data_IF_320194342483
#
_entry.id   IF_320194342483
#
_cell.length_a   1.000
_cell.length_b   1.000
_cell.length_c   1.000
_cell.angle_alpha   90.00
_cell.angle_beta   90.00
_cell.angle_gamma   90.00
#
_symmetry.space_group_name_H-M   'P 1'
#
loop_
_entity.id
_entity.type
_entity.pdbx_description
1 polymer ?
#
# COMPACT_ATOMS: atom_id res chain seq x y z
N UNK A 1 -4.47 -9.32 -12.88
CA UNK A 1 -3.47 -10.06 -13.13
C UNK A 1 -2.50 -10.33 -11.58
N UNK A 2 -1.64 -9.21 -11.46
CA UNK A 2 -0.22 -9.33 -10.70
C UNK A 2 -0.42 -8.85 -9.62
N UNK A 3 -1.86 -8.37 -9.01
CA UNK A 3 -2.13 -8.45 -7.48
C UNK A 3 -2.08 -9.14 -6.78
N UNK A 4 -1.91 -10.53 -6.98
CA UNK A 4 -2.10 -11.67 -6.23
C UNK A 4 -0.78 -12.23 -5.77
N UNK A 5 0.35 -11.40 -6.28
CA UNK A 5 1.89 -12.09 -5.87
C UNK A 5 1.96 -11.47 -4.82
N UNK A 6 2.46 -12.61 -3.92
CA UNK A 6 2.49 -13.13 -2.28
C UNK A 6 4.32 -12.86 -2.12
N UNK A 7 4.13 -12.84 -1.26
CA UNK A 7 5.27 -12.81 -0.72
C UNK A 7 6.52 -13.91 -0.73
N UNK A 8 5.69 -14.89 -1.08
CA UNK A 8 6.17 -16.35 -1.41
C UNK A 8 6.78 -16.26 -2.91
N UNK A 9 5.97 -15.77 -3.74
CA UNK A 9 6.34 -15.16 -5.52
C UNK A 9 7.24 -14.74 -5.64
N UNK A 10 7.60 -13.41 -5.01
CA UNK A 10 8.60 -12.79 -4.90
C UNK A 10 10.16 -13.50 -4.46
N UNK A 11 9.92 -14.37 -3.56
CA UNK A 11 11.20 -15.28 -3.07
C UNK A 11 11.56 -16.13 -4.18
N UNK A 12 10.33 -16.94 -4.90
CA UNK A 12 10.77 -17.66 -5.61
C UNK A 12 11.06 -16.77 -7.29
N UNK A 13 11.00 -15.81 -7.49
CA UNK A 13 11.65 -14.94 -8.31
C UNK A 13 12.46 -14.50 -8.32
N UNK A 14 13.05 -14.35 -7.10
CA UNK A 14 14.49 -13.55 -6.52
C UNK A 14 15.28 -14.95 -6.57
N UNK A 15 14.78 -16.37 -6.50
CA UNK A 15 15.23 -17.40 -5.94
C UNK A 15 15.74 -17.60 -7.60
N UNK A 16 14.89 -17.62 -8.67
CA UNK A 16 15.07 -18.01 -9.98
C UNK A 16 15.76 -17.04 -10.84
N UNK A 17 15.95 -15.98 -10.04
CA UNK A 17 16.75 -14.41 -10.89
C UNK A 17 18.54 -14.37 -10.57
N UNK A 18 18.65 -15.12 -9.21
CA UNK A 18 19.60 -16.01 -8.80
C UNK A 18 19.84 -17.17 -9.58
N UNK A 19 19.25 -18.03 -9.80
CA UNK A 19 19.94 -19.24 -10.77
C UNK A 19 20.26 -18.94 -12.15
N UNK A 20 19.21 -18.78 -12.87
CA UNK A 20 19.41 -17.97 -14.30
C UNK A 20 20.47 -16.85 -14.42
N UNK A 21 21.17 -15.61 -13.61
CA UNK A 21 21.77 -14.91 -13.80
C UNK A 21 23.12 -15.51 -13.27
N UNK A 22 22.80 -15.65 -11.95
CA UNK A 22 24.33 -16.21 -10.94
C UNK A 22 24.19 -15.06 -10.02
N UNK A 23 24.35 -15.04 -8.86
CA UNK A 23 23.80 -14.64 -7.60
C UNK A 23 25.28 -13.35 -7.58
N UNK A 24 26.30 -13.44 -8.71
CA UNK A 24 27.61 -12.50 -8.24
C UNK A 24 26.76 -11.63 -9.54
N UNK A 25 25.92 -11.98 -10.87
CA UNK A 25 25.90 -11.04 -11.78
C UNK A 25 24.97 -9.82 -11.18
N UNK A 26 23.83 -10.32 -10.77
CA UNK A 26 23.10 -9.60 -10.35
C UNK A 26 23.18 -7.73 -9.45
N UNK A 27 23.85 -8.35 -8.75
CA UNK A 27 23.89 -6.61 -8.29
C UNK A 27 25.09 -6.15 -9.16
N UNK A 28 25.75 -6.21 -10.30
CA UNK A 28 26.68 -6.14 -11.51
C UNK A 28 25.05 -5.32 -12.38
N UNK A 29 24.53 -6.07 -12.61
CA UNK A 29 23.24 -5.87 -13.51
C UNK A 29 22.27 -4.97 -13.48
N UNK A 30 21.89 -5.23 -11.73
CA UNK A 30 21.56 -3.70 -11.18
C UNK A 30 21.90 -2.46 -11.34
N UNK A 31 22.99 -2.04 -10.77
CA UNK A 31 23.82 -1.08 -11.12
C UNK A 31 23.94 -0.80 -12.29
N UNK A 32 24.25 -1.31 -13.36
CA UNK A 32 24.07 -1.23 -14.54
C UNK A 32 22.72 -0.51 -15.02
N UNK A 33 21.41 -1.38 -14.71
CA UNK A 33 19.99 -0.56 -15.22
C UNK A 33 19.69 0.67 -14.38
N UNK A 34 20.42 0.68 -13.06
CA UNK A 34 19.90 1.67 -12.43
C UNK A 34 20.60 2.79 -13.25
N UNK A 35 22.01 2.50 -13.38
CA UNK A 35 23.13 3.83 -14.00
C UNK A 35 22.38 3.96 -15.50
N UNK A 36 21.98 2.63 -16.32
CA UNK A 36 21.30 3.81 -17.88
C UNK A 36 19.35 4.28 -17.12
N UNK A 37 18.96 3.45 -16.73
CA UNK A 37 17.68 4.19 -16.44
C UNK A 37 17.79 5.69 -16.27
N UNK A 38 18.71 6.26 -15.06
CA UNK A 38 19.31 7.66 -14.64
C UNK A 38 19.16 8.44 -15.83
N UNK A 39 20.75 7.75 -16.68
CA UNK A 39 21.06 8.39 -17.96
C UNK A 39 19.98 8.76 -19.04
N UNK A 40 19.19 7.91 -19.18
CA UNK A 40 17.66 7.64 -19.98
C UNK A 40 16.92 9.13 -19.26
N UNK A 41 17.06 9.41 -18.51
CA UNK A 41 15.79 10.10 -17.49
C UNK A 41 16.69 11.63 -17.73
N UNK A 42 17.63 11.84 -17.06
CA UNK A 42 18.75 12.82 -17.58
C UNK A 42 18.82 13.25 -18.72
N UNK A 43 18.77 12.34 -19.84
CA UNK A 43 19.02 12.40 -21.17
C UNK A 43 17.13 12.96 -21.59
N UNK A 44 16.31 12.57 -21.40
CA UNK A 44 14.73 12.47 -21.39
C UNK A 44 14.57 14.32 -21.08
N UNK A 45 15.08 14.43 -19.69
CA UNK A 45 14.57 15.65 -19.08
C UNK A 45 15.28 16.99 -20.12
N UNK A 46 16.84 16.73 -20.26
CA UNK A 46 17.62 17.75 -21.23
C UNK A 46 16.88 17.86 -22.32
N UNK A 47 16.30 17.02 -23.25
CA UNK A 47 15.71 17.13 -24.33
C UNK A 47 14.68 17.95 -24.16
N UNK A 48 13.37 17.46 -23.08
CA UNK A 48 12.12 18.00 -22.66
C UNK A 48 12.55 19.33 -22.39
N UNK A 49 13.83 19.97 -21.62
CA UNK A 49 13.97 21.22 -21.62
C UNK A 49 13.99 21.96 -22.52
N UNK A 50 15.23 21.62 -23.46
CA UNK A 50 15.45 22.28 -25.28
C UNK A 50 14.30 22.61 -25.91
N UNK A 51 13.47 21.17 -26.50
CA UNK A 51 11.81 21.24 -26.77
C UNK A 51 11.61 22.35 -25.94
N UNK A 52 10.57 22.37 -24.79
CA UNK A 52 9.99 23.12 -23.70
C UNK A 52 11.11 24.80 -23.92
N UNK A 53 12.20 24.88 -24.34
CA UNK A 53 12.60 26.10 -24.44
C UNK A 53 12.65 26.63 -26.40
N UNK A 54 12.97 25.68 -27.13
CA UNK A 54 12.65 25.97 -28.37
C UNK A 54 11.50 26.63 -28.82
N UNK A 55 10.46 25.28 -28.50
CA UNK A 55 9.02 25.17 -29.37
C UNK A 55 8.19 26.34 -28.22
N UNK A 56 8.58 26.77 -26.91
CA UNK A 56 7.63 27.74 -26.48
C UNK A 56 6.45 27.26 -26.30
N UNK A 57 5.06 27.81 -26.01
CA UNK A 57 3.66 27.08 -26.20
C UNK A 57 3.15 26.11 -26.34
N UNK A 58 3.80 25.93 -27.75
CA UNK A 58 3.19 24.78 -28.35
C UNK A 58 3.57 23.16 -27.65
N UNK A 59 4.77 23.62 -26.81
CA UNK A 59 4.73 22.50 -25.51
C UNK A 59 3.48 22.17 -25.10
N UNK A 60 3.15 23.02 -24.39
CA UNK A 60 1.76 23.23 -23.52
C UNK A 60 0.63 22.45 -24.41
N UNK A 61 0.54 22.33 -25.57
CA UNK A 61 -0.83 21.63 -26.39
C UNK A 61 -0.27 20.00 -26.11
N UNK A 62 1.04 20.05 -26.38
CA UNK A 62 1.59 18.55 -26.10
C UNK A 62 1.33 18.00 -24.37
N UNK A 63 1.40 19.04 -23.87
CA UNK A 63 1.14 18.60 -22.47
C UNK A 63 -0.19 17.80 -21.57
N UNK A 64 -1.28 18.65 -22.69
CA UNK A 64 -2.65 18.03 -22.16
C UNK A 64 -2.36 16.68 -22.84
N UNK A 65 -2.32 16.58 -23.93
CA UNK A 65 -2.61 14.76 -24.15
C UNK A 65 -1.49 13.72 -23.70
N UNK A 66 -0.09 14.50 -23.13
CA UNK A 66 0.59 13.44 -22.16
C UNK A 66 -0.25 13.48 -21.08
N UNK A 67 -1.00 14.67 -20.36
CA UNK A 67 -1.14 14.31 -19.11
C UNK A 67 -3.11 13.13 -19.09
N UNK A 68 -3.61 13.93 -20.41
CA UNK A 68 -4.80 13.17 -20.48
C UNK A 68 -4.22 11.38 -20.38
N UNK A 69 -3.10 10.88 -21.39
CA UNK A 69 -2.46 9.57 -21.40
C UNK A 69 -1.93 9.16 -19.78
N UNK A 70 -1.26 10.26 -19.30
CA UNK A 70 -1.05 9.58 -18.04
C UNK A 70 -2.59 9.58 -16.80
N UNK A 71 -3.53 9.98 -17.37
CA UNK A 71 -4.46 10.09 -16.49
C UNK A 71 -5.49 8.79 -16.58
N UNK A 72 -5.75 8.29 -18.15
CA UNK A 72 -6.13 7.33 -18.36
C UNK A 72 -5.25 5.93 -18.19
N UNK A 73 -3.70 6.05 -17.86
CA UNK A 73 -3.41 4.96 -17.36
C UNK A 73 -3.52 4.81 -15.51
N UNK A 74 -3.78 5.88 -15.23
CA UNK A 74 -4.06 6.31 -13.42
C UNK A 74 -5.53 5.66 -13.31
N UNK A 75 -6.39 5.92 -14.25
CA UNK A 75 -7.99 5.52 -14.27
C UNK A 75 -7.87 3.54 -15.10
N UNK A 76 -7.51 2.67 -14.30
CA UNK A 76 -7.21 1.66 -14.11
C UNK A 76 -8.73 1.32 -14.33
N UNK A 77 -9.15 0.20 -15.45
CA UNK A 77 -10.45 -0.24 -14.81
C UNK A 77 -10.94 -1.23 -13.52
N UNK A 78 -9.45 -1.28 -13.20
CA UNK A 78 -10.05 -2.11 -11.80
C UNK A 78 -9.79 -0.95 -10.91
N UNK A 79 -9.29 -0.03 -10.88
CA UNK A 79 -9.39 1.42 -9.82
C UNK A 79 -11.18 2.01 -10.17
N UNK A 80 -11.49 1.76 -11.02
CA UNK A 80 -13.07 2.60 -11.22
C UNK A 80 -13.88 1.38 -10.37
N UNK A 81 -13.77 0.12 -10.95
CA UNK A 81 -14.44 -0.80 -10.76
C UNK A 81 -14.58 -1.11 -9.03
N UNK A 82 -13.23 -1.01 -8.56
CA UNK A 82 -12.56 -1.03 -7.08
C UNK A 82 -13.53 0.33 -6.48
N UNK A 83 -13.52 1.40 -6.86
CA UNK A 83 -14.17 2.84 -6.23
C UNK A 83 -15.77 2.30 -5.91
N UNK A 84 -16.24 2.16 -6.94
CA UNK A 84 -18.01 1.61 -7.46
C UNK A 84 -17.96 0.25 -6.47
N UNK A 85 -17.43 -0.79 -6.41
CA UNK A 85 -17.49 -2.11 -5.29
C UNK A 85 -17.39 -1.84 -4.24
N UNK A 86 -16.22 -1.01 -3.45
CA UNK A 86 -15.34 -1.08 -2.39
C UNK A 86 -16.23 0.38 -1.61
N UNK A 87 -16.60 1.13 -2.18
CA UNK A 87 -17.46 2.30 -1.36
C UNK A 87 -19.10 1.35 -0.66
N UNK A 88 -19.25 0.75 -1.89
CA UNK A 88 -20.56 0.05 -1.84
C UNK A 88 -21.03 -1.11 -0.83
N UNK A 89 -19.92 -2.20 -1.11
CA UNK A 89 -19.99 -3.64 -0.07
C UNK A 89 -18.73 -3.86 0.48
N UNK A 90 -18.50 -3.28 1.46
CA UNK A 90 -17.28 -4.01 2.21
C UNK A 90 -17.34 -5.55 3.26
N UNK A 91 -18.76 -5.64 2.81
CA UNK A 91 -19.30 -7.07 3.00
C UNK A 91 -18.54 -7.99 2.18
N UNK A 92 -17.87 -7.73 1.60
CA UNK A 92 -17.07 -8.49 0.10
C UNK A 92 -16.07 -9.17 0.24
N UNK A 93 -15.19 -7.54 0.93
CA UNK A 93 -13.68 -8.18 1.33
C UNK A 93 -13.61 -8.57 2.51
N UNK A 94 -14.49 -8.30 3.72
CA UNK A 94 -14.39 -8.38 5.16
C UNK A 94 -14.73 -10.13 5.76
N UNK A 95 -15.48 -10.99 4.52
CA UNK A 95 -15.17 -12.49 4.31
C UNK A 95 -16.26 -12.72 5.97
N UNK A 96 -17.60 -11.96 5.72
CA UNK A 96 -18.75 -11.87 6.71
C UNK A 96 -19.53 -12.62 5.87
N UNK A 97 -19.67 -13.38 4.55
CA UNK A 97 -20.86 -14.28 3.75
C UNK A 97 -20.66 -15.70 4.27
N UNK A 98 -20.59 -16.21 6.13
CA UNK A 98 -21.09 -17.19 6.62
C UNK A 98 -21.81 -17.08 7.63
N UNK A 99 -22.22 -15.80 8.14
CA UNK A 99 -23.01 -15.76 9.68
C UNK A 99 -24.47 -16.27 9.68
N UNK A 100 -25.24 -16.65 8.54
CA UNK A 100 -26.61 -16.90 8.56
C UNK A 100 -26.84 -18.38 8.47
N UNK A 101 -27.63 -19.19 9.64
CA UNK A 101 -27.60 -20.72 9.67
C UNK A 101 -26.54 -21.51 10.08
N UNK A 102 -26.64 -22.24 11.05
CA UNK A 102 -26.78 -23.03 12.05
C UNK A 102 -27.00 -23.01 13.16
N UNK A 103 -28.00 -23.93 13.92
CA UNK A 103 -29.34 -23.96 15.14
C UNK A 103 -28.40 -25.10 15.34
N UNK A 104 -28.65 -25.64 16.96
CA UNK A 104 -28.15 -27.02 18.16
C UNK A 104 -27.03 -26.98 18.40
N UNK A 105 -26.75 -28.12 19.68
CA UNK A 105 -27.40 -28.31 20.92
C UNK A 105 -26.10 -28.11 21.91
N UNK A 106 -26.31 -27.97 23.20
CA UNK A 106 -25.77 -28.01 24.66
C UNK A 106 -24.37 -29.44 24.64
N UNK A 107 -23.83 -29.16 25.78
CA UNK A 107 -24.02 -30.28 27.14
C UNK A 107 -23.58 -29.31 28.34
N UNK A 108 -24.03 -29.81 29.52
CA UNK A 108 -23.95 -29.46 30.91
C UNK A 108 -22.00 -29.56 31.85
N UNK A 109 -22.18 -28.87 33.10
CA UNK A 109 -21.73 -28.53 33.92
C UNK A 109 -20.72 -29.49 34.90
N UNK A 110 -20.02 -29.40 35.59
CA UNK A 110 -20.46 -29.21 36.88
C UNK A 110 -19.27 -27.82 37.82
N UNK A 111 -19.76 -28.16 38.75
CA UNK A 111 -19.73 -27.32 39.86
C UNK A 111 -18.18 -27.13 40.77
N UNK A 112 -17.67 -26.42 41.31
CA UNK A 112 -16.85 -26.10 43.06
C UNK A 112 -16.07 -24.90 43.03
N UNK A 113 -16.37 -24.24 44.01
CA UNK A 113 -15.45 -23.75 45.24
C UNK A 113 -14.88 -22.42 45.32
N UNK A 114 -13.87 -22.34 46.90
CA UNK A 114 -13.93 -20.81 46.90
C UNK A 114 -13.02 -19.72 47.56
N UNK A 115 -12.72 -18.50 47.08
CA UNK A 115 -11.84 -17.07 47.61
C UNK A 115 -9.99 -17.69 47.62
N UNK A 116 -9.38 -16.72 47.66
CA UNK A 116 -9.60 -15.06 48.05
C UNK A 116 -8.94 -14.43 47.68
N UNK A 117 -9.12 -13.12 47.34
CA UNK A 117 -8.33 -12.00 46.95
C UNK A 117 -8.03 -10.95 47.58
N UNK A 118 -6.76 -11.25 48.32
CA UNK A 118 -6.46 -10.59 49.12
C UNK A 118 -5.72 -8.78 48.41
N UNK A 119 -6.25 -7.51 49.61
CA UNK A 119 -5.61 -6.48 50.10
C UNK A 119 -5.48 -5.52 48.81
N UNK A 120 -5.91 -4.50 48.81
CA UNK A 120 -5.93 -2.65 48.25
C UNK A 120 -4.82 -2.37 49.46
N UNK A 121 -3.93 -1.46 49.32
CA UNK A 121 -4.41 0.30 49.29
C UNK A 121 -3.88 0.95 48.44
N UNK A 122 -4.68 2.36 47.83
CA UNK A 122 -4.42 3.93 47.98
C UNK A 122 -3.38 4.27 47.75
N UNK A 123 -3.54 5.33 46.75
CA UNK A 123 -3.11 6.77 46.32
C UNK A 123 -1.77 7.80 45.61
N UNK A 124 -1.97 8.42 45.05
CA UNK A 124 -1.74 9.81 44.76
C UNK A 124 -1.98 9.96 43.18
N UNK A 125 -2.95 11.24 43.23
CA UNK A 125 -3.24 12.83 43.27
C UNK A 125 -2.19 12.84 42.56
N UNK A 126 -3.15 13.84 41.29
CA UNK A 126 -2.41 14.70 39.68
C UNK A 126 -1.76 16.32 40.61
N UNK A 127 -1.34 16.86 40.08
CA UNK A 127 -1.95 17.75 39.37
C UNK A 127 -0.55 18.56 37.88
N UNK A 128 -1.63 18.52 36.78
CA UNK A 128 -1.06 19.96 35.79
C UNK A 128 -0.39 19.41 34.87
N UNK A 129 -0.63 20.26 33.58
CA UNK A 129 0.23 20.77 32.48
C UNK A 129 -0.53 21.13 31.47
N UNK A 130 -1.73 21.28 30.93
CA UNK A 130 -1.77 22.54 30.08
C UNK A 130 -2.16 22.47 28.84
N UNK A 131 -2.94 23.09 27.92
CA UNK A 131 -3.78 22.41 26.63
C UNK A 131 -3.70 22.98 25.48
N UNK A 132 -4.23 22.21 24.32
CA UNK A 132 -4.01 22.35 23.27
C UNK A 132 -4.53 23.91 22.54
N UNK A 133 -3.55 24.13 21.61
CA UNK A 133 -3.64 25.55 20.84
C UNK A 133 -4.28 25.26 19.30
N UNK A 134 -5.51 25.65 19.28
CA UNK A 134 -5.78 26.00 17.76
C UNK A 134 -5.48 27.25 16.70
N UNK A 135 -4.53 28.11 16.63
CA UNK A 135 -3.66 28.79 15.79
C UNK A 135 -2.69 28.92 15.13
N UNK A 136 -2.48 27.59 14.90
CA UNK A 136 -1.54 27.19 13.84
C UNK A 136 -1.78 27.32 12.18
N UNK A 137 -2.01 28.32 11.67
CA UNK A 137 -1.90 28.70 10.48
C UNK A 137 -0.64 28.56 9.52
#
# INVERSE_FOLDING_TARGET
>A
MFANVGWGEMLVLVIAGLVILGPERLPGAIRWTAGAVRQARDYITGATSQLREDLGPEFDDLREPLSELQKLRGMTPRAALTKHLLDGDDSIFTGRFDSTNTDSPKPPKPQSGPGPSAVSPAASVDPASTPFDPDAT
#
